data_IF_243897644926
#
_entry.id   IF_243897644926
#
_cell.length_a   1.000
_cell.length_b   1.000
_cell.length_c   1.000
_cell.angle_alpha   90.00
_cell.angle_beta   90.00
_cell.angle_gamma   90.00
#
_symmetry.space_group_name_H-M   'P 1'
#
loop_
_entity.id
_entity.type
_entity.pdbx_description
1 polymer ?
#
# COMPACT_ATOMS: atom_id res chain seq x y z
N UNK A 1 -2.81 -2.24 9.20
CA UNK A 1 -3.42 -1.40 8.74
C UNK A 1 -2.19 -0.07 9.63
N UNK A 2 -2.25 0.17 11.28
CA UNK A 2 -1.65 0.68 12.05
C UNK A 2 -0.70 1.07 11.69
N UNK A 3 0.57 -0.49 11.58
CA UNK A 3 1.45 -0.17 11.54
C UNK A 3 2.08 0.84 9.89
N UNK A 4 1.27 0.46 8.97
CA UNK A 4 1.78 1.19 7.39
C UNK A 4 1.22 3.02 7.64
N UNK A 5 0.13 2.62 8.15
CA UNK A 5 0.48 4.57 8.81
C UNK A 5 1.65 5.16 9.34
N UNK A 6 1.98 4.27 10.17
CA UNK A 6 3.11 5.08 10.99
C UNK A 6 4.16 4.44 10.44
N UNK A 7 5.03 3.86 9.34
CA UNK A 7 5.81 3.49 8.60
C UNK A 7 6.05 4.40 7.56
N UNK A 8 4.92 4.83 6.82
CA UNK A 8 4.63 5.67 6.06
C UNK A 8 4.78 7.27 6.53
N UNK A 9 4.10 7.60 7.71
CA UNK A 9 4.30 8.83 8.24
C UNK A 9 2.81 9.53 6.91
N UNK A 10 2.19 8.51 6.58
CA UNK A 10 0.38 8.98 5.43
C UNK A 10 -0.48 9.13 6.58
N UNK A 11 -1.29 10.04 6.16
CA UNK A 11 -2.87 10.26 7.01
C UNK A 11 -3.08 8.96 6.13
N UNK A 12 -4.68 8.12 6.62
CA UNK A 12 -5.37 7.12 6.27
C UNK A 12 -6.24 7.89 4.86
N UNK A 13 -6.24 9.01 4.86
CA UNK A 13 -7.14 9.85 3.82
C UNK A 13 -6.10 9.89 2.42
N UNK A 14 -4.56 10.14 2.44
CA UNK A 14 -3.65 9.93 1.90
C UNK A 14 -3.11 8.50 1.41
N UNK A 15 -3.02 7.66 2.21
CA UNK A 15 -3.24 6.43 1.70
C UNK A 15 -4.19 5.87 1.02
N UNK A 16 -5.06 5.95 1.17
CA UNK A 16 -6.31 5.48 0.38
C UNK A 16 -6.57 6.27 -0.70
N UNK A 17 -6.16 7.60 -0.91
CA UNK A 17 -5.90 7.94 -2.23
C UNK A 17 -4.90 7.63 -3.05
N UNK A 18 -3.62 7.02 -2.53
CA UNK A 18 -2.55 6.91 -3.15
C UNK A 18 -2.84 5.31 -4.04
N UNK A 19 -3.52 4.41 -3.11
CA UNK A 19 -4.37 3.19 -3.30
C UNK A 19 -4.64 3.46 -4.35
N UNK A 20 -6.13 3.87 -4.42
CA UNK A 20 -7.19 4.31 -5.48
C UNK A 20 -6.08 4.68 -6.96
N UNK A 21 -4.94 5.63 -6.99
CA UNK A 21 -4.29 6.21 -7.92
C UNK A 21 -3.30 5.42 -8.29
N UNK A 22 -3.01 3.74 -7.67
CA UNK A 22 -2.17 2.96 -8.13
C UNK A 22 -1.07 3.25 -7.43
N UNK A 23 -0.21 4.58 -6.59
CA UNK A 23 0.77 4.77 -6.22
C UNK A 23 1.05 4.11 -4.76
N UNK A 24 0.23 3.43 -4.46
CA UNK A 24 0.61 2.97 -2.95
C UNK A 24 0.54 1.22 -3.41
N UNK A 25 1.13 0.21 -2.30
CA UNK A 25 0.09 -0.99 -2.57
C UNK A 25 -0.80 -1.71 -2.22
N UNK A 26 -1.62 -2.28 -2.91
CA UNK A 26 -3.09 -2.53 -2.47
C UNK A 26 -2.97 -3.63 -1.32
N UNK A 27 -3.64 -3.28 -0.51
CA UNK A 27 -4.42 -4.01 0.79
C UNK A 27 -4.46 -5.73 0.20
N UNK A 28 -4.05 -6.81 1.27
CA UNK A 28 -4.69 -8.18 0.82
C UNK A 28 -5.53 -8.34 2.22
N UNK A 29 -6.88 -8.69 1.56
CA UNK A 29 -7.69 -8.96 3.05
C UNK A 29 -7.30 -10.09 3.52
N UNK A 30 -7.14 -10.53 4.73
CA UNK A 30 -6.54 -11.50 5.47
C UNK A 30 -7.76 -12.41 6.11
N UNK A 31 -9.22 -11.84 6.21
CA UNK A 31 -10.44 -12.28 6.37
C UNK A 31 -10.93 -10.89 7.96
N UNK A 32 -12.06 -11.21 8.13
CA UNK A 32 -12.81 -9.75 8.74
C UNK A 32 -12.12 -8.45 8.57
N UNK A 33 -12.08 -7.44 9.37
CA UNK A 33 -11.34 -6.31 9.61
C UNK A 33 -9.93 -5.99 9.10
N UNK A 34 -9.39 -7.59 9.09
CA UNK A 34 -7.74 -7.84 8.72
C UNK A 34 -6.91 -7.31 7.63
N UNK A 35 -6.58 -6.38 7.48
CA UNK A 35 -5.54 -6.41 5.79
C UNK A 35 -4.42 -6.29 5.88
N UNK A 36 -3.55 -6.76 5.17
CA UNK A 36 -1.64 -6.64 5.40
C UNK A 36 -1.83 -6.15 3.74
N UNK A 37 -0.03 -6.00 3.52
CA UNK A 37 0.63 -5.84 2.17
C UNK A 37 1.41 -6.85 2.21
N UNK A 38 2.05 -6.82 0.70
CA UNK A 38 3.30 -7.85 0.59
C UNK A 38 4.19 -7.31 0.80
N UNK A 39 5.47 -7.43 1.65
CA UNK A 39 6.26 -7.30 2.22
C UNK A 39 7.16 -6.51 1.02
N UNK A 40 7.43 -7.47 -0.19
CA UNK A 40 8.25 -6.71 -1.36
C UNK A 40 7.58 -5.24 -1.84
N UNK A 41 6.10 -5.52 -1.98
CA UNK A 41 5.67 -4.78 -2.82
C UNK A 41 5.74 -2.70 -1.72
N UNK A 42 5.68 -3.52 -0.61
CA UNK A 42 5.69 -2.41 0.47
C UNK A 42 7.28 -1.67 0.88
N UNK A 43 8.21 -3.03 0.54
CA UNK A 43 9.32 -2.38 0.18
C UNK A 43 10.21 -1.31 -0.72
N UNK A 44 9.73 -2.29 -2.40
CA UNK A 44 9.89 -1.12 -2.85
C UNK A 44 8.96 0.30 -3.44
N UNK A 45 8.11 0.15 -2.60
CA UNK A 45 7.62 1.52 -2.48
C UNK A 45 8.17 2.38 -1.51
N UNK A 46 8.73 2.09 -0.17
CA UNK A 46 9.84 2.41 0.88
C UNK A 46 10.31 2.92 -0.05
N UNK A 47 11.61 2.42 -1.24
CA UNK A 47 12.93 2.86 -1.47
C UNK A 47 12.70 3.56 -2.84
N UNK A 48 11.41 3.70 -3.63
CA UNK A 48 10.44 5.20 -4.40
C UNK A 48 9.19 4.89 -4.12
N UNK A 49 9.05 5.69 -3.01
CA UNK A 49 7.43 6.00 -3.33
C UNK A 49 6.70 7.01 -3.79
N UNK A 50 7.49 7.86 -4.81
CA UNK A 50 7.38 8.54 -5.99
C UNK A 50 7.44 8.07 -7.70
N UNK A 51 7.99 7.04 -7.52
CA UNK A 51 8.66 6.23 -8.93
C UNK A 51 7.33 4.70 -8.95
N UNK A 52 7.02 4.32 -7.44
CA UNK A 52 5.94 3.13 -7.48
C UNK A 52 4.62 3.09 -8.25
N UNK A 53 4.52 2.29 -8.85
CA UNK A 53 3.52 1.99 -9.64
C UNK A 53 2.87 0.61 -9.25
N UNK A 54 1.64 0.28 -9.12
CA UNK A 54 1.38 -1.04 -8.44
C UNK A 54 1.36 -1.51 -9.54
N UNK A 55 1.57 -3.02 -9.44
CA UNK A 55 1.21 -3.49 -10.40
C UNK A 55 0.08 -3.90 -11.23
N UNK A 56 0.07 -3.88 -12.58
CA UNK A 56 -1.64 -4.26 -13.11
C UNK A 56 -1.76 -5.66 -12.93
N UNK A 57 -2.33 -6.16 -11.92
CA UNK A 57 -2.81 -7.58 -12.01
C UNK A 57 -3.33 -8.01 -13.03
N UNK A 58 -2.69 -8.79 -13.86
CA UNK A 58 -2.91 -9.73 -14.78
C UNK A 58 -3.52 -10.68 -14.13
N UNK A 59 -5.25 -10.27 -14.07
CA UNK A 59 -6.24 -10.94 -13.70
C UNK A 59 -6.30 -12.56 -15.02
#
# INVERSE_FOLDING_TARGET
MADVLRITALSRATLYRRIADGKFPAPVHLGGRACGWSPDALQTWIDDPQGYVAPRLHV
#
